data_IF_910667636788
#
_entry.id   IF_910667636788
#
_cell.length_a   1.000
_cell.length_b   1.000
_cell.length_c   1.000
_cell.angle_alpha   90.00
_cell.angle_beta   90.00
_cell.angle_gamma   90.00
#
_symmetry.space_group_name_H-M   'P 1'
#
loop_
_entity.id
_entity.type
_entity.pdbx_description
1 polymer ?
#
# COMPACT_ATOMS: atom_id res chain seq x y z
N UNK A 1 15.64 -1.54 -29.61
CA UNK A 1 14.32 -1.90 -29.48
C UNK A 1 14.80 -1.82 -27.86
N UNK A 2 14.68 -0.66 -27.02
CA UNK A 2 14.82 -0.55 -25.87
C UNK A 2 13.57 0.05 -24.99
N UNK A 3 12.62 -0.96 -24.95
CA UNK A 3 11.56 -1.17 -24.01
C UNK A 3 11.07 -2.23 -23.18
N UNK A 4 10.93 -1.85 -21.80
CA UNK A 4 10.67 -2.71 -20.90
C UNK A 4 11.28 -2.74 -19.66
N UNK A 5 11.40 -1.61 -18.92
CA UNK A 5 11.11 -0.88 -17.38
C UNK A 5 10.58 -1.96 -17.02
N UNK A 6 10.63 -3.82 -16.50
CA UNK A 6 9.58 -4.42 -15.53
C UNK A 6 9.40 -3.60 -14.35
N UNK A 7 8.55 -2.21 -14.41
CA UNK A 7 8.13 -1.84 -12.98
C UNK A 7 6.66 -3.26 -12.41
N UNK A 8 7.89 -4.23 -12.12
CA UNK A 8 7.04 -5.30 -11.38
C UNK A 8 6.79 -4.85 -9.85
N UNK A 9 5.38 -3.86 -9.95
CA UNK A 9 4.60 -3.57 -8.87
C UNK A 9 4.72 -5.31 -7.47
N UNK A 10 5.06 -4.93 -6.19
CA UNK A 10 5.02 -5.68 -5.40
C UNK A 10 3.51 -6.01 -5.17
N UNK A 11 3.34 -7.38 -4.64
CA UNK A 11 2.04 -8.26 -4.96
C UNK A 11 1.13 -7.31 -3.63
N UNK A 12 -0.35 -7.25 -3.32
CA UNK A 12 -1.15 -6.91 -2.76
C UNK A 12 -0.36 -7.35 -1.05
N UNK A 13 -0.04 -8.79 -1.31
CA UNK A 13 0.88 -9.56 0.10
C UNK A 13 1.76 -8.94 0.43
N UNK A 14 2.57 -8.51 -0.34
CA UNK A 14 4.03 -8.24 -0.01
C UNK A 14 3.96 -6.55 0.68
N UNK A 15 2.73 -5.66 -0.08
CA UNK A 15 2.41 -4.83 0.11
C UNK A 15 1.71 -4.82 1.98
N UNK A 16 0.77 -5.55 2.00
CA UNK A 16 0.20 -5.63 3.41
C UNK A 16 1.24 -6.21 4.11
N UNK A 17 2.45 -7.00 3.99
CA UNK A 17 3.09 -7.41 4.92
C UNK A 17 3.62 -5.59 5.27
N UNK A 18 4.46 -5.38 3.97
CA UNK A 18 4.66 -3.98 4.51
C UNK A 18 4.18 -2.82 5.43
N UNK A 19 3.25 -2.63 5.01
CA UNK A 19 1.89 -1.75 5.75
C UNK A 19 1.81 -3.09 7.35
N UNK A 20 1.96 -3.94 7.29
CA UNK A 20 1.70 -4.37 8.91
C UNK A 20 3.27 -4.15 10.17
N UNK A 21 4.62 -4.17 9.30
CA UNK A 21 5.26 -3.80 9.41
C UNK A 21 5.75 -2.51 10.10
N UNK A 22 4.93 -1.89 9.16
CA UNK A 22 4.52 -0.14 9.37
C UNK A 22 4.05 0.21 10.81
N UNK A 23 3.05 -0.50 10.93
CA UNK A 23 1.58 -0.17 12.03
C UNK A 23 2.73 -0.57 13.60
N UNK A 24 3.71 -1.33 13.29
CA UNK A 24 4.21 -1.47 14.69
C UNK A 24 5.50 -1.04 15.12
N UNK A 25 6.43 -0.59 14.09
CA UNK A 25 7.48 -0.09 14.25
C UNK A 25 7.22 1.72 14.53
N UNK A 26 7.76 1.58 16.25
CA UNK A 26 8.03 3.14 16.57
C UNK A 26 8.70 4.34 15.80
N UNK A 27 7.79 5.12 15.22
CA UNK A 27 8.00 5.98 13.96
C UNK A 27 7.68 6.93 15.01
N UNK A 28 8.46 8.19 14.18
CA UNK A 28 7.68 9.77 14.69
C UNK A 28 6.74 9.54 13.82
N UNK A 29 5.38 10.29 13.78
CA UNK A 29 4.56 10.30 13.23
C UNK A 29 4.76 10.93 11.86
N UNK A 30 5.59 11.86 11.51
CA UNK A 30 5.59 12.68 10.04
C UNK A 30 6.04 11.40 9.17
N UNK A 31 7.38 10.58 9.98
CA UNK A 31 7.82 9.42 8.99
C UNK A 31 6.91 8.31 8.84
N UNK A 32 5.85 8.07 9.61
CA UNK A 32 5.24 6.99 9.70
C UNK A 32 4.14 7.61 8.14
N UNK A 33 3.57 8.65 8.57
CA UNK A 33 2.49 9.04 7.43
C UNK A 33 3.37 9.34 6.21
N UNK A 34 4.73 9.41 6.05
CA UNK A 34 5.36 9.53 4.68
C UNK A 34 5.53 8.21 4.09
N UNK A 35 5.84 6.92 5.12
CA UNK A 35 5.83 5.70 4.92
C UNK A 35 4.32 5.37 4.40
N UNK A 36 3.31 5.60 5.05
CA UNK A 36 1.82 5.10 4.73
C UNK A 36 1.54 5.74 2.95
N UNK A 37 1.91 7.02 2.96
CA UNK A 37 1.58 7.73 1.60
C UNK A 37 2.21 6.66 0.44
N UNK A 38 3.88 6.52 0.75
CA UNK A 38 4.31 5.78 -0.06
C UNK A 38 3.46 4.27 -0.46
N UNK A 39 3.36 3.34 0.61
CA UNK A 39 2.57 2.34 0.36
C UNK A 39 1.45 2.41 -0.25
N UNK A 40 0.63 3.67 0.50
CA UNK A 40 -0.66 3.73 -0.15
C UNK A 40 -0.85 4.34 -2.01
N UNK A 41 0.12 4.54 -2.04
CA UNK A 41 0.54 4.95 -3.60
C UNK A 41 1.09 3.67 -4.83
N UNK A 42 1.69 3.08 -4.28
CA UNK A 42 2.04 1.79 -4.91
C UNK A 42 0.87 0.88 -4.97
N UNK A 43 0.29 0.39 -3.71
CA UNK A 43 -0.99 0.14 -3.94
C UNK A 43 -2.13 0.62 -4.97
N UNK A 44 -2.05 1.85 -5.08
CA UNK A 44 -3.32 2.60 -5.96
C UNK A 44 -2.64 2.56 -7.27
N UNK A 45 -1.20 2.51 -7.93
CA UNK A 45 -0.82 2.43 -8.91
C UNK A 45 -1.14 1.02 -9.44
N UNK A 46 -0.59 -0.10 -8.34
CA UNK A 46 -0.75 -1.35 -8.76
C UNK A 46 -2.10 -1.89 -8.83
N UNK A 47 -3.19 -1.59 -8.66
CA UNK A 47 -4.67 -1.61 -8.40
C UNK A 47 -4.97 -0.78 -9.92
N UNK A 48 -4.65 0.50 -10.55
CA UNK A 48 -4.81 0.89 -11.44
C UNK A 48 -4.14 -0.08 -12.91
N UNK A 49 -3.07 -0.33 -13.16
CA UNK A 49 -2.33 -0.97 -13.55
C UNK A 49 -2.79 -2.20 -13.68
N UNK A 50 -3.63 -2.71 -13.03
CA UNK A 50 -4.36 -4.11 -13.65
C UNK A 50 -5.05 -4.34 -14.84
N UNK A 51 -5.39 -4.87 -15.62
CA UNK A 51 -5.76 -4.94 -16.72
C UNK A 51 -7.59 -5.28 -16.42
N UNK A 52 -7.59 -5.77 -15.25
CA UNK A 52 -9.27 -6.68 -14.86
C UNK A 52 -9.61 -6.81 -13.31
N UNK A 53 -10.43 -6.28 -13.38
CA UNK A 53 -11.25 -5.96 -12.02
C UNK A 53 -10.74 -6.65 -11.24
N UNK A 54 -10.88 -8.45 -11.45
CA UNK A 54 -10.31 -9.40 -10.77
C UNK A 54 -9.04 -9.09 -10.20
N UNK A 55 -7.77 -8.86 -11.26
CA UNK A 55 -6.82 -8.51 -11.00
C UNK A 55 -6.23 -7.42 -9.92
N UNK A 56 -7.21 -6.65 -10.33
CA UNK A 56 -7.51 -5.24 -9.06
C UNK A 56 -7.85 -5.20 -7.53
N UNK A 57 -8.77 -6.22 -7.36
CA UNK A 57 -9.68 -6.50 -6.26
C UNK A 57 -8.55 -7.02 -5.07
N UNK A 58 -7.35 -8.02 -5.02
CA UNK A 58 -6.69 -7.99 -3.95
C UNK A 58 -6.18 -6.52 -3.78
N UNK A 59 -5.51 -5.69 -4.23
CA UNK A 59 -4.84 -4.27 -4.31
C UNK A 59 -6.46 -3.25 -3.43
N UNK A 60 -7.57 -3.72 -4.40
CA UNK A 60 -8.83 -2.41 -3.59
C UNK A 60 -8.98 -3.19 -2.28
N UNK A 61 -8.80 -4.08 -2.00
CA UNK A 61 -8.97 -4.61 -0.83
C UNK A 61 -7.89 -4.68 0.27
N UNK A 62 -7.00 -4.67 -0.06
CA UNK A 62 -5.53 -4.01 0.43
C UNK A 62 -5.86 -2.40 1.15
N UNK A 63 -6.00 -1.42 0.19
CA UNK A 63 -6.14 0.17 -0.03
C UNK A 63 -7.53 -0.02 0.93
N UNK A 64 -8.44 -0.43 1.04
CA UNK A 64 -9.18 -0.47 2.50
C UNK A 64 -9.23 -0.82 3.68
N UNK A 65 -8.64 -2.08 3.79
CA UNK A 65 -8.02 -2.20 5.10
C UNK A 65 -6.90 -1.26 5.31
N UNK A 66 -5.97 -0.96 4.84
CA UNK A 66 -4.85 0.40 5.15
C UNK A 66 -5.65 1.81 5.62
N UNK A 67 -6.64 2.11 5.07
CA UNK A 67 -7.64 3.34 5.47
C UNK A 67 -8.06 3.22 6.73
N UNK A 68 -8.60 1.78 7.09
CA UNK A 68 -9.56 2.03 8.32
C UNK A 68 -8.41 1.45 9.11
N UNK A 69 -7.20 0.78 8.96
CA UNK A 69 -6.44 0.81 10.27
C UNK A 69 -5.53 2.04 10.78
N UNK A 70 -5.13 2.89 9.84
CA UNK A 70 -4.29 3.67 9.90
C UNK A 70 -5.29 5.04 10.33
N UNK A 71 -6.89 5.12 9.83
CA UNK A 71 -7.38 6.23 11.35
C UNK A 71 -7.56 5.74 12.45
N UNK A 72 -7.71 4.27 12.55
CA UNK A 72 -7.65 3.70 13.82
C UNK A 72 -6.67 3.77 14.79
N UNK A 73 -5.14 4.02 14.30
CA UNK A 73 -4.22 4.64 14.61
C UNK A 73 -3.81 6.19 14.96
N UNK A 74 -4.72 6.63 14.47
CA UNK A 74 -4.82 8.19 14.70
C UNK A 74 -6.07 8.82 15.51
N UNK A 75 -7.06 7.50 15.87
CA UNK A 75 -8.00 7.82 17.04
C UNK A 75 -7.36 7.34 18.37
N UNK A 76 -6.25 6.94 18.44
CA UNK A 76 -5.64 6.09 19.53
C UNK A 76 -4.74 7.42 20.16
N UNK A 77 -3.84 7.93 19.40
CA UNK A 77 -3.24 8.87 19.74
C UNK A 77 -3.86 10.56 19.70
#
# INVERSE_FOLDING_TARGET
MKTLSDDHYRTAEELSFAFSILLVRPLPHLEAALLFEKLWDEANAAAVACETERAALSYVELLKDMDRRWRNMRALN
#
